data_IF_818468546485
#
_entry.id   IF_818468546485
#
_cell.length_a   1.000
_cell.length_b   1.000
_cell.length_c   1.000
_cell.angle_alpha   90.00
_cell.angle_beta   90.00
_cell.angle_gamma   90.00
#
_symmetry.space_group_name_H-M   'P 1'
#
loop_
_entity.id
_entity.type
_entity.pdbx_description
1 polymer ?
#
# COMPACT_ATOMS: atom_id res chain seq x y z
N UNK A 1 26.16 -23.61 9.12
CA UNK A 1 27.36 -22.70 9.55
C UNK A 1 26.46 -22.18 10.75
N UNK A 2 27.26 -22.49 12.12
CA UNK A 2 26.79 -22.72 12.96
C UNK A 2 27.46 -21.47 13.91
N UNK A 3 27.19 -20.66 14.40
CA UNK A 3 28.40 -19.12 14.77
C UNK A 3 27.85 -19.68 16.70
N UNK A 4 28.86 -20.34 16.83
CA UNK A 4 29.14 -20.38 18.71
C UNK A 4 29.50 -18.46 18.99
N UNK A 5 28.74 -18.07 20.37
CA UNK A 5 29.65 -16.53 20.22
C UNK A 5 30.70 -17.19 21.42
N UNK A 6 32.29 -16.86 21.31
CA UNK A 6 32.79 -16.19 22.08
C UNK A 6 33.83 -15.61 21.77
N UNK A 7 34.15 -14.01 21.82
CA UNK A 7 34.30 -12.82 21.39
C UNK A 7 36.02 -12.89 21.93
N UNK A 8 37.12 -13.38 21.76
CA UNK A 8 38.53 -13.47 21.99
C UNK A 8 39.07 -13.30 21.20
N UNK A 9 39.72 -11.86 20.33
CA UNK A 9 40.83 -11.19 19.66
C UNK A 9 40.77 -11.88 17.83
N UNK A 10 40.55 -10.65 16.86
CA UNK A 10 40.74 -11.05 15.56
C UNK A 10 39.40 -11.08 14.96
N UNK A 11 39.79 -10.46 13.63
CA UNK A 11 38.71 -10.24 12.87
C UNK A 11 38.14 -11.98 12.72
N UNK A 12 36.57 -11.74 12.03
CA UNK A 12 35.97 -13.10 11.79
C UNK A 12 37.03 -13.80 10.09
N UNK A 13 37.20 -14.95 11.13
CA UNK A 13 37.79 -15.68 9.59
C UNK A 13 36.77 -16.56 9.69
N UNK A 14 36.25 -17.19 8.17
CA UNK A 14 35.47 -18.13 7.99
C UNK A 14 36.06 -19.54 8.37
N UNK A 15 35.52 -20.17 9.12
CA UNK A 15 35.60 -21.65 8.89
C UNK A 15 35.30 -22.43 8.54
N UNK A 16 36.05 -23.03 8.04
CA UNK A 16 35.61 -24.25 7.00
C UNK A 16 35.79 -25.81 7.57
N UNK A 17 34.59 -26.11 7.86
CA UNK A 17 34.41 -27.60 8.04
C UNK A 17 33.67 -28.51 7.52
N UNK A 18 34.19 -29.83 7.68
CA UNK A 18 33.25 -30.90 6.64
C UNK A 18 32.16 -31.37 7.75
N UNK A 19 31.02 -31.60 7.45
CA UNK A 19 29.89 -32.35 8.64
C UNK A 19 29.90 -33.87 7.81
N UNK A 20 30.56 -34.13 8.88
CA UNK A 20 30.54 -35.79 8.69
C UNK A 20 29.45 -36.61 9.07
N UNK A 21 29.11 -35.96 9.70
CA UNK A 21 27.68 -36.84 10.48
C UNK A 21 26.66 -35.84 11.79
N UNK A 22 25.42 -35.89 11.45
CA UNK A 22 24.72 -35.18 12.48
C UNK A 22 22.97 -36.39 13.27
N UNK A 23 23.06 -36.33 14.10
CA UNK A 23 22.70 -37.31 15.12
C UNK A 23 21.35 -36.45 15.96
N UNK A 24 20.55 -36.99 15.73
CA UNK A 24 19.19 -36.41 16.32
C UNK A 24 18.74 -37.86 17.70
N UNK A 25 18.02 -37.31 19.01
CA UNK A 25 18.37 -38.29 20.24
C UNK A 25 16.63 -37.99 20.65
N UNK A 26 16.10 -39.18 20.53
CA UNK A 26 14.81 -38.70 21.21
C UNK A 26 15.14 -39.16 22.59
N UNK A 27 14.99 -38.41 23.73
CA UNK A 27 14.87 -38.86 25.27
C UNK A 27 14.06 -38.61 25.27
N UNK A 28 13.33 -39.84 26.53
CA UNK A 28 12.30 -39.69 27.42
C UNK A 28 12.64 -40.33 28.57
N UNK A 29 11.92 -39.76 29.52
CA UNK A 29 12.32 -40.29 30.96
C UNK A 29 13.73 -40.41 31.61
N UNK A 30 14.83 -39.94 30.79
CA UNK A 30 16.42 -40.19 31.22
C UNK A 30 16.72 -41.49 30.68
N UNK A 31 16.16 -41.61 29.22
CA UNK A 31 16.24 -42.82 28.46
C UNK A 31 16.12 -42.47 26.72
N UNK A 32 17.28 -43.03 26.45
CA UNK A 32 17.51 -42.84 25.62
C UNK A 32 16.43 -44.17 24.01
N UNK A 33 15.44 -43.46 24.07
CA UNK A 33 14.73 -44.40 23.09
C UNK A 33 14.82 -44.42 21.61
N UNK A 34 15.50 -43.57 20.84
CA UNK A 34 15.56 -43.43 19.11
C UNK A 34 17.10 -42.69 18.57
N UNK A 35 17.67 -43.27 18.11
CA UNK A 35 19.00 -42.25 17.30
C UNK A 35 18.57 -42.63 15.87
N UNK A 36 18.85 -41.27 15.39
CA UNK A 36 18.23 -40.78 14.31
C UNK A 36 19.81 -40.09 13.30
N UNK A 37 20.21 -40.82 12.30
CA UNK A 37 20.83 -40.05 11.57
C UNK A 37 20.79 -39.08 10.85
N UNK A 38 20.51 -37.69 10.58
CA UNK A 38 19.83 -36.58 9.79
C UNK A 38 21.16 -36.28 8.62
N UNK A 39 20.38 -36.54 7.50
CA UNK A 39 20.66 -35.93 6.64
C UNK A 39 20.13 -34.50 6.63
N UNK A 40 20.11 -33.33 6.40
CA UNK A 40 19.70 -32.12 6.60
C UNK A 40 18.42 -31.47 6.49
N UNK A 41 17.56 -32.72 5.75
CA UNK A 41 16.09 -32.79 5.75
C UNK A 41 15.53 -33.49 6.96
N UNK A 42 14.33 -32.65 7.76
CA UNK A 42 13.11 -33.01 8.71
C UNK A 42 12.20 -33.23 7.51
N UNK A 43 11.59 -33.78 6.92
CA UNK A 43 9.82 -34.27 7.08
C UNK A 43 9.45 -35.72 6.96
N UNK A 44 10.09 -36.54 7.26
CA UNK A 44 9.02 -38.10 7.38
C UNK A 44 10.22 -38.89 8.22
N UNK A 45 9.92 -39.64 8.99
CA UNK A 45 10.49 -40.45 10.17
C UNK A 45 9.72 -41.94 9.26
N UNK A 46 8.60 -41.84 8.18
CA UNK A 46 8.01 -43.05 7.65
C UNK A 46 9.29 -43.31 6.03
N UNK A 47 9.44 -41.82 5.86
CA UNK A 47 10.19 -42.25 4.65
C UNK A 47 11.36 -42.38 4.56
N UNK A 48 12.36 -42.03 6.10
CA UNK A 48 13.69 -42.44 6.66
C UNK A 48 13.27 -44.11 7.58
N UNK A 49 12.59 -44.49 7.49
CA UNK A 49 12.36 -46.08 7.88
C UNK A 49 12.48 -46.98 6.63
N UNK A 50 11.91 -46.56 5.78
CA UNK A 50 11.77 -46.63 4.27
C UNK A 50 13.25 -46.77 3.58
N UNK A 51 13.84 -45.62 3.92
CA UNK A 51 15.21 -45.52 2.93
C UNK A 51 15.94 -46.38 3.66
N UNK A 52 15.94 -46.68 5.28
CA UNK A 52 16.73 -47.55 6.37
C UNK A 52 16.50 -49.10 6.04
N UNK A 53 14.96 -49.63 5.28
CA UNK A 53 14.41 -50.87 5.85
C UNK A 53 14.95 -51.71 4.48
N UNK A 54 16.23 -51.39 3.37
CA UNK A 54 16.22 -51.79 2.37
C UNK A 54 15.97 -51.81 1.21
N UNK A 55 14.94 -50.20 0.85
CA UNK A 55 14.52 -49.62 -0.12
C UNK A 55 15.72 -50.09 -1.26
N UNK A 56 15.31 -50.26 -2.88
CA UNK A 56 15.99 -50.22 -3.57
C UNK A 56 16.90 -49.18 -4.14
N UNK A 57 17.87 -49.58 -4.94
CA UNK A 57 19.28 -48.11 -4.70
C UNK A 57 18.33 -47.21 -5.13
N UNK A 58 17.76 -47.43 -6.61
CA UNK A 58 16.54 -46.12 -7.26
C UNK A 58 15.77 -44.99 -6.43
N UNK A 59 15.00 -45.70 -5.44
CA UNK A 59 14.05 -45.01 -4.52
C UNK A 59 14.86 -44.17 -3.70
N UNK A 60 16.35 -44.73 -3.05
CA UNK A 60 16.76 -43.87 -2.11
C UNK A 60 17.70 -42.27 -2.39
N UNK A 61 17.96 -42.50 -4.46
CA UNK A 61 18.00 -41.43 -5.46
C UNK A 61 17.15 -40.32 -5.72
N UNK A 62 16.12 -41.32 -5.86
CA UNK A 62 14.62 -40.18 -6.25
C UNK A 62 14.71 -39.35 -4.57
N UNK A 63 14.58 -40.10 -3.47
CA UNK A 63 14.28 -39.07 -2.74
C UNK A 63 15.24 -38.08 -2.20
N UNK A 64 16.85 -38.25 -2.23
CA UNK A 64 17.61 -37.93 -2.57
C UNK A 64 17.58 -36.19 -3.32
N UNK A 65 17.26 -36.22 -4.53
CA UNK A 65 17.02 -35.38 -5.60
C UNK A 65 15.64 -34.51 -4.87
N UNK A 66 14.62 -35.35 -4.30
CA UNK A 66 13.45 -34.62 -4.21
C UNK A 66 14.39 -33.66 -2.86
N UNK A 67 14.76 -34.22 -1.73
CA UNK A 67 15.67 -32.96 -0.32
C UNK A 67 16.69 -32.12 -1.60
N UNK A 68 17.01 -31.84 -2.53
CA UNK A 68 18.22 -31.21 -3.01
C UNK A 68 17.40 -30.30 -3.35
N UNK A 69 15.86 -30.67 -4.77
CA UNK A 69 15.36 -29.48 -5.17
C UNK A 69 14.25 -29.07 -3.87
N UNK A 70 14.02 -29.19 -2.14
CA UNK A 70 13.27 -28.64 -1.19
C UNK A 70 14.31 -27.83 -0.86
N UNK A 71 15.80 -28.32 -0.84
CA UNK A 71 16.94 -27.09 0.07
C UNK A 71 17.44 -25.79 -1.29
N UNK A 72 17.11 -26.26 -2.28
CA UNK A 72 17.32 -25.06 -3.38
C UNK A 72 15.94 -24.04 -3.32
N UNK A 73 14.60 -25.05 -3.17
CA UNK A 73 13.53 -23.77 -2.87
C UNK A 73 13.85 -22.90 -1.61
N UNK A 74 14.38 -23.86 -0.18
CA UNK A 74 14.62 -23.31 0.69
C UNK A 74 15.47 -21.67 0.63
N UNK A 75 17.16 -22.19 -0.12
CA UNK A 75 17.58 -21.51 -0.04
C UNK A 75 17.78 -20.29 -1.35
N UNK A 76 16.87 -20.57 -2.03
CA UNK A 76 16.60 -19.66 -3.13
C UNK A 76 16.93 -18.05 -2.64
N UNK A 77 16.99 -17.01 -3.79
CA UNK A 77 17.43 -15.61 -3.08
C UNK A 77 16.24 -14.66 -2.22
N UNK A 78 16.40 -14.24 -1.67
CA UNK A 78 15.31 -13.52 -1.34
C UNK A 78 14.24 -12.48 -1.91
N UNK A 79 15.00 -12.00 -2.76
CA UNK A 79 14.64 -10.59 -3.37
C UNK A 79 14.20 -11.06 -4.88
N UNK A 80 13.41 -11.99 -5.05
CA UNK A 80 12.65 -13.07 -6.02
C UNK A 80 11.26 -13.14 -5.75
N UNK A 81 10.29 -13.09 -6.85
CA UNK A 81 9.38 -13.27 -6.34
C UNK A 81 9.02 -15.53 -6.77
N UNK A 82 9.10 -16.31 -5.74
CA UNK A 82 9.13 -17.36 -5.70
C UNK A 82 7.78 -18.32 -5.72
N UNK A 83 7.87 -18.98 -6.94
CA UNK A 83 6.27 -19.68 -6.92
C UNK A 83 6.66 -21.20 -6.89
N UNK A 84 6.01 -22.19 -5.65
CA UNK A 84 6.44 -23.55 -5.44
C UNK A 84 4.91 -24.37 -6.36
N UNK A 85 5.06 -24.79 -7.24
CA UNK A 85 3.88 -26.09 -7.47
C UNK A 85 4.33 -27.40 -7.33
N UNK A 86 3.65 -28.07 -6.47
CA UNK A 86 3.65 -29.34 -6.30
C UNK A 86 2.00 -30.18 -6.58
N UNK A 87 2.40 -31.51 -6.64
CA UNK A 87 1.24 -32.22 -6.09
C UNK A 87 1.07 -32.37 -4.49
N UNK A 88 -0.48 -33.13 -4.13
CA UNK A 88 -0.57 -33.34 -3.12
C UNK A 88 0.25 -34.02 -2.34
N UNK A 89 0.63 -34.04 -0.93
CA UNK A 89 1.85 -34.50 -0.35
C UNK A 89 3.01 -33.91 -0.51
N UNK A 90 3.84 -33.44 -1.30
CA UNK A 90 4.91 -33.46 -1.70
C UNK A 90 5.93 -32.09 -0.85
N UNK A 91 5.33 -31.99 0.47
CA UNK A 91 6.27 -31.13 1.31
C UNK A 91 5.84 -29.44 1.15
N UNK A 92 5.00 -28.94 0.25
CA UNK A 92 4.85 -27.74 0.16
C UNK A 92 4.75 -26.61 1.14
N UNK A 93 3.81 -26.86 2.52
CA UNK A 93 3.86 -26.04 3.39
C UNK A 93 5.17 -25.96 4.22
N UNK A 94 5.90 -27.19 4.53
CA UNK A 94 6.79 -27.29 5.22
C UNK A 94 7.96 -26.57 4.38
N UNK A 95 8.12 -26.97 3.40
CA UNK A 95 9.22 -26.04 2.36
C UNK A 95 9.09 -24.63 2.60
N UNK A 96 8.10 -24.46 2.89
CA UNK A 96 7.48 -22.94 2.65
C UNK A 96 7.84 -22.76 4.32
N UNK A 97 7.29 -23.18 5.53
CA UNK A 97 7.70 -23.06 6.44
C UNK A 97 9.33 -23.02 6.98
N UNK A 98 10.20 -24.05 6.29
CA UNK A 98 11.68 -24.10 6.82
C UNK A 98 12.41 -22.73 5.94
N UNK A 99 11.54 -22.41 4.52
CA UNK A 99 11.93 -20.99 3.68
C UNK A 99 11.93 -20.02 4.79
N UNK A 100 10.64 -19.60 5.61
CA UNK A 100 10.52 -18.75 6.34
C UNK A 100 11.81 -18.51 7.63
N UNK A 101 12.10 -19.63 8.19
CA UNK A 101 12.96 -19.41 9.24
C UNK A 101 14.36 -19.47 8.86
N UNK A 102 14.55 -19.69 7.44
CA UNK A 102 16.20 -19.38 6.66
C UNK A 102 15.81 -17.88 6.45
N UNK A 103 15.06 -17.42 5.85
CA UNK A 103 15.37 -16.12 5.87
C UNK A 103 14.74 -15.34 6.91
N UNK A 104 14.22 -15.82 8.07
CA UNK A 104 14.35 -14.64 9.21
C UNK A 104 16.01 -15.06 9.55
N UNK A 105 16.24 -16.42 10.15
CA UNK A 105 17.64 -16.68 10.55
C UNK A 105 18.60 -15.96 9.84
N UNK A 106 19.03 -16.24 8.46
CA UNK A 106 20.18 -15.69 7.97
C UNK A 106 19.64 -13.99 7.53
N UNK A 107 18.93 -13.63 7.74
CA UNK A 107 18.50 -12.03 7.23
C UNK A 107 18.09 -11.33 8.41
N UNK A 108 18.07 -11.75 9.93
CA UNK A 108 17.25 -11.10 10.58
C UNK A 108 17.31 -9.34 10.91
N UNK A 109 18.56 -9.41 10.81
CA UNK A 109 18.86 -7.61 10.81
C UNK A 109 18.28 -6.78 9.78
N UNK A 110 17.80 -7.56 8.88
CA UNK A 110 16.89 -6.62 7.85
C UNK A 110 16.06 -7.14 7.58
N UNK A 111 15.11 -8.44 7.64
CA UNK A 111 14.15 -8.70 7.65
C UNK A 111 13.47 -9.82 8.90
N UNK A 112 13.08 -8.65 10.30
CA UNK A 112 12.75 -8.95 11.34
C UNK A 112 11.31 -9.78 11.29
N UNK A 113 10.96 -10.70 12.25
CA UNK A 113 10.04 -11.50 11.85
C UNK A 113 8.32 -11.01 11.71
N UNK A 114 8.25 -9.76 12.65
CA UNK A 114 7.30 -8.93 12.63
C UNK A 114 6.66 -8.31 10.85
N UNK A 115 8.19 -8.00 10.44
CA UNK A 115 7.41 -7.47 9.12
C UNK A 115 7.10 -8.59 7.97
N UNK A 116 7.04 -9.90 8.30
CA UNK A 116 6.25 -11.07 7.43
C UNK A 116 5.35 -11.34 8.12
N UNK A 117 3.61 -11.04 6.68
CA UNK A 117 3.26 -11.50 6.56
C UNK A 117 2.46 -13.13 6.20
N UNK A 118 2.26 -13.79 7.00
CA UNK A 118 1.54 -15.27 6.38
C UNK A 118 -0.16 -15.50 6.01
N UNK A 119 -0.34 -14.95 5.09
CA UNK A 119 -1.70 -15.69 4.70
C UNK A 119 -2.09 -16.71 4.31
N UNK A 120 -3.45 -17.53 5.32
CA UNK A 120 -3.52 -18.79 5.14
C UNK A 120 -5.02 -18.58 4.49
N UNK A 121 -5.57 -20.06 4.22
CA UNK A 121 -7.12 -19.95 3.68
C UNK A 121 -7.68 -19.94 4.89
N UNK A 122 -7.56 -20.77 6.24
CA UNK A 122 -8.29 -20.67 7.01
C UNK A 122 -7.61 -20.67 8.36
N UNK A 123 -8.43 -20.48 9.68
CA UNK A 123 -7.79 -20.25 10.73
C UNK A 123 -7.15 -21.44 11.36
N UNK A 124 -7.90 -22.75 10.87
CA UNK A 124 -7.12 -23.93 11.20
C UNK A 124 -5.81 -24.12 11.19
N UNK A 125 -5.66 -24.02 9.50
CA UNK A 125 -3.94 -23.95 8.89
C UNK A 125 -2.95 -22.80 9.76
N UNK A 126 -3.58 -21.79 10.11
CA UNK A 126 -2.94 -21.11 10.84
C UNK A 126 -2.58 -21.10 12.37
N UNK A 127 -3.18 -21.58 12.86
CA UNK A 127 -3.44 -22.50 14.10
C UNK A 127 -2.16 -23.55 13.87
N UNK A 128 -2.05 -24.39 13.05
CA UNK A 128 -0.82 -25.49 12.79
C UNK A 128 0.29 -24.88 12.62
N UNK A 129 0.38 -23.56 11.85
CA UNK A 129 1.78 -22.83 11.43
C UNK A 129 2.25 -22.10 12.59
N UNK A 130 1.35 -21.73 14.01
CA UNK A 130 1.73 -21.66 14.88
C UNK A 130 2.33 -21.78 15.68
N UNK A 131 1.92 -23.11 15.40
CA UNK A 131 2.40 -24.54 16.44
C UNK A 131 3.73 -24.85 15.84
N UNK A 132 3.70 -24.60 14.97
CA UNK A 132 5.44 -25.37 13.91
C UNK A 132 6.45 -24.49 14.47
N UNK A 133 5.83 -23.25 13.60
CA UNK A 133 7.22 -21.91 13.92
C UNK A 133 7.95 -22.02 14.72
N UNK A 134 7.24 -22.15 16.48
CA UNK A 134 8.24 -21.76 17.28
C UNK A 134 9.89 -23.21 17.63
N UNK A 135 9.61 -24.26 17.11
CA UNK A 135 10.26 -25.15 16.66
C UNK A 135 11.09 -25.06 15.63
N UNK A 136 10.48 -24.11 14.80
CA UNK A 136 11.84 -23.45 13.64
C UNK A 136 12.57 -21.71 14.41
N UNK A 137 12.56 -21.95 15.67
CA UNK A 137 12.69 -20.62 16.41
C UNK A 137 12.56 -19.50 15.78
N UNK A 138 11.19 -19.43 15.35
CA UNK A 138 10.65 -18.20 14.94
C UNK A 138 9.34 -17.68 15.87
N UNK A 139 9.75 -16.56 16.10
CA UNK A 139 8.55 -16.07 17.18
C UNK A 139 7.94 -14.29 16.28
N UNK A 140 6.89 -14.10 16.72
CA UNK A 140 5.91 -12.62 16.41
C UNK A 140 5.94 -12.46 14.90
N UNK A 141 6.03 -14.03 14.04
CA UNK A 141 5.48 -13.91 12.34
C UNK A 141 4.06 -13.42 12.52
N UNK A 142 3.37 -12.34 11.71
CA UNK A 142 2.14 -11.98 11.70
C UNK A 142 1.39 -12.70 10.43
N UNK A 143 0.19 -13.63 10.95
CA UNK A 143 -0.56 -14.34 10.60
C UNK A 143 -2.30 -13.78 10.14
N UNK A 144 -2.60 -14.11 9.23
CA UNK A 144 -4.30 -13.53 8.52
C UNK A 144 -4.81 -14.65 7.49
N UNK A 145 -5.76 -14.54 7.64
CA UNK A 145 -6.87 -15.31 6.41
C UNK A 145 -7.27 -14.07 5.70
N UNK A 146 -7.43 -14.36 3.63
CA UNK A 146 -7.89 -13.29 3.46
C UNK A 146 -9.07 -12.50 3.72
N UNK A 147 -10.16 -13.43 4.53
CA UNK A 147 -11.34 -12.63 4.44
C UNK A 147 -10.74 -11.87 5.71
N UNK A 148 -9.86 -12.03 6.85
CA UNK A 148 -9.66 -11.17 7.98
C UNK A 148 -8.81 -9.69 7.52
N UNK A 149 -8.27 -10.36 6.33
CA UNK A 149 -6.92 -9.18 5.81
C UNK A 149 -8.37 -8.18 4.99
N UNK A 150 -9.41 -8.77 4.20
CA UNK A 150 -10.82 -8.28 3.97
C UNK A 150 -11.35 -6.94 4.68
N UNK A 151 -11.96 -7.59 5.61
CA UNK A 151 -12.61 -7.16 7.24
C UNK A 151 -11.60 -5.66 8.24
N UNK A 152 -10.34 -6.11 7.68
CA UNK A 152 -9.26 -5.05 8.10
C UNK A 152 -9.37 -4.13 7.09
N UNK A 153 -9.10 -4.00 5.97
CA UNK A 153 -8.89 -3.10 5.03
C UNK A 153 -10.38 -2.47 4.32
N UNK A 154 -11.59 -2.89 4.08
CA UNK A 154 -12.93 -2.42 3.96
C UNK A 154 -13.67 -2.02 5.05
N UNK A 155 -14.20 -0.88 4.44
CA UNK A 155 -15.68 -0.27 5.44
C UNK A 155 -15.94 -1.07 6.28
N UNK A 156 -16.87 -0.99 7.19
CA UNK A 156 -17.38 -1.86 8.46
C UNK A 156 -18.68 -1.88 7.67
N UNK A 157 -19.28 -1.68 7.02
CA UNK A 157 -20.40 -1.60 6.74
C UNK A 157 -20.48 -2.43 5.00
N UNK A 158 -19.28 -2.75 4.98
CA UNK A 158 -19.28 -3.96 3.75
C UNK A 158 -19.74 -5.06 4.26
N UNK A 159 -20.43 -5.99 4.50
CA UNK A 159 -20.57 -7.84 4.51
C UNK A 159 -20.00 -8.59 4.38
N UNK A 160 -18.92 -8.91 4.94
CA UNK A 160 -18.15 -10.16 4.18
C UNK A 160 -18.94 -11.80 4.58
N UNK A 161 -19.36 -11.94 3.43
CA UNK A 161 -19.86 -13.29 3.06
C UNK A 161 -18.68 -14.10 3.22
N UNK A 162 -18.41 -15.60 3.77
CA UNK A 162 -17.77 -16.50 3.61
C UNK A 162 -17.47 -17.06 2.16
N UNK A 163 -16.50 -17.57 1.79
CA UNK A 163 -16.09 -18.46 0.34
C UNK A 163 -17.17 -19.07 0.04
N UNK A 164 -18.16 -18.17 -1.31
CA UNK A 164 -18.50 -19.25 -1.63
C UNK A 164 -17.57 -19.83 -3.00
N UNK A 165 -17.89 -21.18 -2.85
CA UNK A 165 -17.00 -22.62 -3.10
C UNK A 165 -17.10 -21.98 -4.98
N UNK A 166 -16.16 -21.28 -5.63
CA UNK A 166 -15.93 -20.89 -6.77
C UNK A 166 -16.53 -21.82 -7.85
N UNK A 167 -16.36 -23.05 -7.56
CA UNK A 167 -16.83 -24.41 -8.23
C UNK A 167 -18.19 -24.52 -8.74
N UNK A 168 -19.03 -24.47 -7.29
CA UNK A 168 -20.76 -24.13 -7.00
C UNK A 168 -20.96 -22.90 -8.28
N UNK A 169 -20.38 -21.74 -8.19
CA UNK A 169 -20.56 -20.54 -8.78
C UNK A 169 -20.33 -20.60 -10.15
N UNK A 170 -19.09 -21.67 -10.99
CA UNK A 170 -18.57 -21.68 -12.21
C UNK A 170 -19.40 -22.81 -12.98
N UNK A 171 -19.96 -23.70 -12.20
CA UNK A 171 -20.96 -24.70 -12.62
C UNK A 171 -22.06 -24.25 -13.30
N UNK A 172 -22.34 -23.32 -12.64
CA UNK A 172 -23.96 -22.68 -13.22
C UNK A 172 -23.53 -21.48 -14.20
N UNK A 173 -24.28 -22.15 -15.59
CA UNK A 173 -24.08 -21.08 -16.32
C UNK A 173 -24.67 -19.91 -16.24
N UNK A 174 -25.07 -19.69 -15.30
CA UNK A 174 -25.72 -18.28 -14.95
C UNK A 174 -24.99 -17.01 -15.04
N UNK A 175 -26.05 -15.82 -15.26
CA UNK A 175 -25.65 -14.29 -15.30
C UNK A 175 -24.54 -14.09 -14.14
N UNK A 176 -24.90 -14.28 -13.13
CA UNK A 176 -24.11 -14.43 -11.96
C UNK A 176 -22.82 -14.58 -11.80
N UNK A 177 -23.19 -16.06 -12.19
CA UNK A 177 -21.38 -16.60 -12.62
C UNK A 177 -20.71 -16.01 -13.76
N UNK A 178 -20.89 -15.46 -15.02
CA UNK A 178 -20.04 -15.04 -15.45
C UNK A 178 -19.40 -13.52 -14.86
N UNK A 179 -20.23 -12.37 -14.03
CA UNK A 179 -20.15 -11.68 -13.60
C UNK A 179 -19.10 -11.66 -12.29
N UNK A 180 -19.28 -12.74 -11.87
CA UNK A 180 -18.16 -13.72 -11.20
C UNK A 180 -17.11 -14.01 -11.51
N UNK A 181 -16.82 -14.24 -12.37
CA UNK A 181 -15.93 -14.53 -13.31
C UNK A 181 -15.23 -13.55 -14.21
N UNK A 182 -15.54 -12.54 -14.61
CA UNK A 182 -15.34 -10.86 -14.94
C UNK A 182 -14.58 -10.87 -13.37
N UNK A 183 -15.16 -10.52 -12.82
CA UNK A 183 -14.57 -10.12 -11.38
C UNK A 183 -12.86 -10.73 -10.67
N UNK A 184 -12.91 -11.58 -10.97
CA UNK A 184 -11.70 -12.70 -11.04
C UNK A 184 -10.87 -12.18 -12.38
N UNK A 185 -11.13 -11.72 -13.01
CA UNK A 185 -9.95 -11.85 -14.24
C UNK A 185 -8.94 -10.26 -14.23
N UNK A 186 -7.91 -10.53 -15.17
CA UNK A 186 -6.98 -8.97 -15.24
C UNK A 186 -7.99 -8.47 -16.06
N UNK A 187 -9.28 -8.41 -16.60
CA UNK A 187 -10.03 -7.44 -17.29
C UNK A 187 -10.73 -7.27 -16.45
N UNK A 188 -11.26 -7.21 -15.29
CA UNK A 188 -11.82 -6.54 -13.90
C UNK A 188 -10.62 -5.27 -13.51
N UNK A 189 -9.19 -5.52 -13.31
CA UNK A 189 -8.26 -4.81 -13.27
C UNK A 189 -7.74 -3.60 -13.74
N UNK A 190 -7.66 -3.97 -15.19
CA UNK A 190 -7.59 -3.06 -16.14
C UNK A 190 -8.91 -2.31 -16.26
N UNK A 191 -10.15 -2.77 -16.22
CA UNK A 191 -11.09 -1.81 -16.09
C UNK A 191 -10.84 -0.82 -14.85
N UNK A 192 -10.21 -1.26 -13.74
CA UNK A 192 -10.77 -0.43 -12.42
C UNK A 192 -9.27 0.75 -12.89
N UNK A 193 -7.89 -0.02 -13.49
CA UNK A 193 -7.02 0.78 -13.49
C UNK A 193 -7.28 2.12 -14.62
N UNK A 194 -8.47 2.03 -15.64
CA UNK A 194 -8.76 2.91 -16.57
C UNK A 194 -9.52 3.62 -15.69
N UNK A 195 -10.88 3.23 -14.76
CA UNK A 195 -11.54 4.40 -13.83
C UNK A 195 -10.71 5.11 -13.25
N UNK A 196 -9.74 4.59 -12.35
CA UNK A 196 -8.98 5.67 -11.64
C UNK A 196 -8.04 6.57 -12.53
N UNK A 197 -7.05 6.37 -13.68
CA UNK A 197 -7.00 7.39 -14.98
C UNK A 197 -7.89 8.05 -15.43
N UNK A 198 -9.05 7.94 -15.36
CA UNK A 198 -10.30 8.76 -15.88
C UNK A 198 -10.42 9.81 -14.22
N UNK A 199 -10.60 9.14 -12.96
CA UNK A 199 -10.67 10.44 -12.06
C UNK A 199 -9.38 10.87 -12.01
N UNK A 200 -8.38 10.11 -12.23
CA UNK A 200 -7.04 10.94 -11.87
C UNK A 200 -6.93 12.69 -13.58
N UNK A 201 -8.04 12.47 -14.16
CA UNK A 201 -8.05 13.51 -15.46
C UNK A 201 -8.80 14.24 -14.91
N UNK A 202 -10.12 13.54 -15.01
CA UNK A 202 -11.30 14.65 -14.47
C UNK A 202 -11.76 15.27 -12.87
N UNK A 203 -10.35 15.56 -11.90
CA UNK A 203 -10.03 15.63 -10.36
C UNK A 203 -10.43 16.64 -10.37
N UNK A 204 -9.68 17.82 -11.92
CA UNK A 204 -9.85 18.97 -11.23
C UNK A 204 -11.05 19.73 -11.89
N UNK A 205 -11.79 20.74 -11.29
CA UNK A 205 -12.84 20.95 -11.85
C UNK A 205 -12.09 21.89 -13.43
N UNK A 206 -13.39 22.17 -14.03
CA UNK A 206 -13.12 22.98 -15.22
C UNK A 206 -13.04 24.18 -14.99
N UNK A 207 -12.22 25.13 -16.19
CA UNK A 207 -11.77 26.80 -15.94
C UNK A 207 -10.73 26.89 -14.69
N UNK A 208 -9.85 28.17 -14.60
CA UNK A 208 -9.35 28.68 -14.17
C UNK A 208 -9.90 29.02 -13.04
N UNK A 209 -8.70 29.24 -12.09
CA UNK A 209 -8.66 29.23 -10.86
C UNK A 209 -8.45 31.17 -10.78
N UNK A 210 -10.19 32.30 -10.40
CA UNK A 210 -9.61 33.32 -10.62
C UNK A 210 -10.29 34.31 -9.91
N UNK A 211 -9.73 35.36 -9.32
CA UNK A 211 -10.37 36.28 -8.25
C UNK A 211 -10.95 37.42 -8.90
N UNK A 212 -11.83 38.22 -8.72
CA UNK A 212 -12.10 39.61 -9.10
C UNK A 212 -11.98 39.11 -10.81
N UNK A 213 -12.04 38.15 -11.68
CA UNK A 213 -12.17 38.01 -13.10
C UNK A 213 -10.29 38.31 -13.53
N UNK A 214 -9.28 38.09 -12.42
CA UNK A 214 -8.29 38.10 -13.07
C UNK A 214 -7.51 36.58 -12.59
N UNK A 215 -7.12 35.98 -13.49
CA UNK A 215 -6.68 34.41 -13.42
C UNK A 215 -5.34 34.05 -12.56
N UNK A 216 -5.74 33.17 -11.21
CA UNK A 216 -4.57 33.28 -10.52
C UNK A 216 -3.34 31.96 -10.78
N UNK A 217 -4.48 31.20 -11.30
CA UNK A 217 -3.80 29.61 -11.10
C UNK A 217 -4.95 29.11 -12.57
N UNK A 218 -4.20 28.70 -14.01
CA UNK A 218 -4.66 28.03 -14.39
C UNK A 218 -5.07 26.35 -14.39
N UNK A 219 -6.48 25.77 -14.93
CA UNK A 219 -6.42 24.56 -14.60
C UNK A 219 -5.54 23.52 -14.88
N UNK A 220 -4.41 23.68 -16.20
CA UNK A 220 -3.11 22.45 -16.32
C UNK A 220 -2.18 22.87 -15.24
N UNK A 221 -1.82 24.00 -14.51
CA UNK A 221 -1.30 24.30 -13.29
C UNK A 221 -1.34 23.19 -12.21
N UNK A 222 -2.60 23.26 -11.59
CA UNK A 222 -3.22 22.56 -10.94
C UNK A 222 -3.37 21.14 -11.23
N UNK A 223 -3.38 20.82 -12.36
CA UNK A 223 -3.15 19.40 -12.83
C UNK A 223 -2.21 18.91 -12.87
N UNK A 224 -1.12 19.56 -13.17
CA UNK A 224 0.20 18.87 -13.55
C UNK A 224 0.72 18.68 -11.65
N UNK A 225 0.05 19.93 -10.81
CA UNK A 225 0.67 19.99 -9.16
C UNK A 225 0.54 18.66 -8.81
N UNK A 226 -0.63 17.98 -9.12
CA UNK A 226 -1.60 16.63 -8.29
C UNK A 226 -0.70 15.66 -8.88
N UNK A 227 -0.24 16.09 -10.65
CA UNK A 227 0.15 14.41 -10.89
C UNK A 227 1.45 14.47 -11.02
N UNK A 228 1.87 15.62 -10.50
CA UNK A 228 4.22 15.30 -10.72
C UNK A 228 4.06 15.00 -8.59
N UNK A 229 3.90 16.40 -8.64
CA UNK A 229 4.05 16.74 -6.55
C UNK A 229 3.64 15.30 -5.54
N UNK A 230 1.74 15.08 -6.28
CA UNK A 230 1.05 14.35 -5.44
C UNK A 230 1.38 12.90 -5.51
N UNK A 231 1.76 12.28 -6.80
CA UNK A 231 2.14 11.28 -7.21
C UNK A 231 1.77 10.44 -5.99
N UNK A 232 2.99 10.44 -5.11
CA UNK A 232 3.30 8.79 -4.49
C UNK A 232 2.04 9.26 -3.06
N UNK A 233 0.76 9.89 -3.20
CA UNK A 233 -0.50 9.72 -2.67
C UNK A 233 -1.40 9.10 -3.32
N UNK A 234 -2.75 8.54 -2.11
CA UNK A 234 -3.76 8.05 -3.29
C UNK A 234 -4.36 9.15 -3.62
N UNK A 235 -5.07 8.79 -4.22
CA UNK A 235 -5.93 10.42 -5.17
C UNK A 235 -7.06 11.16 -4.33
N UNK A 236 -7.71 10.14 -3.29
CA UNK A 236 -8.16 11.15 -2.32
C UNK A 236 -7.24 12.25 -1.58
N UNK A 237 -6.46 11.43 -0.99
CA UNK A 237 -5.67 11.76 -0.08
C UNK A 237 -4.70 12.85 -0.64
N UNK A 238 -4.88 13.29 -2.04
CA UNK A 238 -4.33 14.70 -2.42
C UNK A 238 -5.10 15.61 -2.90
N UNK A 239 -6.52 15.47 -2.02
CA UNK A 239 -6.96 16.79 -1.99
C UNK A 239 -7.00 17.93 -1.03
N UNK A 240 -6.14 17.68 0.17
CA UNK A 240 -5.50 18.29 1.28
C UNK A 240 -4.26 19.18 0.65
N UNK A 241 -3.51 18.55 -0.42
CA UNK A 241 -2.26 18.89 -0.94
C UNK A 241 -2.61 19.82 -1.86
N UNK A 242 -3.51 19.44 -2.79
CA UNK A 242 -4.26 20.92 -4.16
C UNK A 242 -4.82 21.43 -3.05
N UNK A 243 -5.99 21.50 -2.20
CA UNK A 243 -6.64 22.85 -1.84
C UNK A 243 -5.64 23.66 -0.88
N UNK A 244 -4.26 22.82 -0.06
CA UNK A 244 -3.53 23.97 0.38
C UNK A 244 -2.64 24.19 -0.61
N UNK A 245 -1.91 24.24 -1.46
CA UNK A 245 -1.46 24.96 -2.97
C UNK A 245 -2.55 25.81 -3.38
N UNK A 246 -2.85 25.77 -3.72
CA UNK A 246 -4.27 26.43 -4.40
C UNK A 246 -4.44 27.83 -3.38
N UNK A 247 -4.58 27.42 -1.99
CA UNK A 247 -4.93 28.27 -0.78
C UNK A 247 -3.54 29.32 -0.60
N UNK A 248 -2.60 28.68 -0.84
CA UNK A 248 -1.07 29.29 -1.22
C UNK A 248 -1.11 30.53 -2.26
N UNK A 249 -1.09 29.88 -3.34
CA UNK A 249 -1.38 30.83 -4.44
C UNK A 249 -2.58 31.76 -4.30
N UNK A 250 -3.34 31.83 -3.94
CA UNK A 250 -4.46 32.69 -3.68
C UNK A 250 -4.61 33.52 -3.31
N UNK A 251 -3.49 33.50 -1.70
CA UNK A 251 -3.39 34.33 -0.79
C UNK A 251 -2.12 35.41 -1.04
N UNK A 252 -0.76 34.87 -1.81
CA UNK A 252 0.12 35.34 -2.04
C UNK A 252 -0.62 36.86 -3.79
N UNK A 253 -1.70 36.19 -4.67
CA UNK A 253 -2.09 37.09 -4.96
C UNK A 253 -2.92 37.72 -4.68
N UNK A 254 -4.00 38.01 -3.47
CA UNK A 254 -4.51 38.89 -3.22
C UNK A 254 -3.72 39.73 -2.27
N UNK A 255 -2.84 39.64 -1.60
CA UNK A 255 -1.86 40.36 -0.98
C UNK A 255 -1.44 41.27 -2.40
N UNK A 256 -0.86 41.05 -3.53
CA UNK A 256 -0.36 41.39 -4.80
C UNK A 256 -1.81 42.48 -4.85
N UNK A 257 -2.95 42.25 -5.00
CA UNK A 257 -4.50 42.89 -5.22
C UNK A 257 -4.27 44.30 -4.38
N UNK A 258 -4.38 43.73 -2.99
CA UNK A 258 -4.48 44.72 -1.77
C UNK A 258 -3.10 45.86 -1.86
N UNK A 259 -2.18 45.69 -2.28
CA UNK A 259 -1.12 46.31 -2.71
C UNK A 259 -1.63 47.62 -3.39
N UNK A 260 -2.25 46.40 -4.57
CA UNK A 260 -2.59 47.47 -5.73
C UNK A 260 -3.32 47.97 -5.81
N UNK A 261 -4.44 48.05 -5.05
CA UNK A 261 -5.62 48.79 -4.35
C UNK A 261 -5.41 49.74 -3.23
N UNK A 262 -4.46 49.46 -2.81
CA UNK A 262 -3.59 50.70 -1.60
C UNK A 262 -3.27 51.74 -2.38
N UNK A 263 -2.62 51.42 -3.74
CA UNK A 263 -1.33 52.46 -4.33
C UNK A 263 -2.35 53.16 -5.53
N UNK A 264 -3.77 52.96 -5.86
CA UNK A 264 -4.76 52.95 -6.71
C UNK A 264 -5.40 54.57 -5.74
N UNK A 265 -5.80 53.90 -4.36
CA UNK A 265 -6.20 55.14 -3.70
C UNK A 265 -6.05 56.22 -3.26
N UNK A 266 -4.72 56.00 -3.09
CA UNK A 266 -3.45 57.23 -3.02
C UNK A 266 -3.14 58.33 -3.81
N UNK A 267 -3.10 57.36 -4.88
CA UNK A 267 -3.21 58.26 -6.54
C UNK A 267 -4.60 58.92 -6.41
N UNK A 268 -5.56 58.39 -6.45
CA UNK A 268 -6.60 59.10 -6.48
C UNK A 268 -7.21 60.49 -5.77
N UNK A 269 -6.28 60.05 -4.21
CA UNK A 269 -6.57 61.20 -3.16
C UNK A 269 -5.80 61.81 -3.74
N UNK A 270 -4.61 61.92 -4.18
CA UNK A 270 -3.71 62.90 -4.73
C UNK A 270 -4.30 63.60 -5.47
N UNK A 271 -4.62 63.18 -6.76
CA UNK A 271 -5.91 63.67 -7.78
C UNK A 271 -6.68 64.59 -7.60
N UNK A 272 -7.33 64.00 -6.28
CA UNK A 272 -8.80 64.89 -5.68
C UNK A 272 -8.53 66.16 -4.72
N UNK A 273 -6.67 66.05 -4.26
CA UNK A 273 -6.17 67.21 -3.51
C UNK A 273 -5.67 68.32 -4.82
N UNK A 274 -5.56 67.54 -5.39
CA UNK A 274 -5.06 68.58 -6.81
C UNK A 274 -6.50 69.69 -7.68
N UNK A 275 -7.09 68.94 -7.55
CA UNK A 275 -8.36 69.37 -8.58
C UNK A 275 -9.39 70.00 -7.48
N UNK A 276 -9.12 70.11 -6.43
CA UNK A 276 -10.45 70.54 -5.34
C UNK A 276 -9.86 71.40 -4.36
N UNK A 277 -10.47 72.43 -4.33
CA UNK A 277 -10.36 73.61 -3.47
C UNK A 277 -9.99 73.13 -2.13
N UNK A 278 -9.50 73.85 -0.99
CA UNK A 278 -9.62 72.99 0.53
C UNK A 278 -11.39 73.61 0.82
N UNK A 279 -11.93 72.14 1.38
CA UNK A 279 -13.68 73.10 1.94
C UNK A 279 -14.22 71.00 2.61
N UNK A 280 -15.45 71.27 2.06
CA UNK A 280 -16.07 70.11 3.54
C UNK A 280 -16.59 69.06 2.17
N UNK A 281 -16.46 69.84 0.69
CA UNK A 281 -16.62 68.51 -0.31
C UNK A 281 -15.54 67.55 -0.69
N UNK A 282 -14.23 68.34 -0.52
CA UNK A 282 -12.51 67.21 -0.52
C UNK A 282 -12.60 66.48 0.71
N UNK A 283 -13.00 67.08 1.63
CA UNK A 283 -12.94 65.59 2.56
C UNK A 283 -13.86 64.99 2.56
N UNK A 284 -15.31 65.15 2.06
CA UNK A 284 -16.02 64.09 1.85
C UNK A 284 -16.03 62.88 0.88
N UNK A 285 -15.23 63.78 -0.06
CA UNK A 285 -14.58 62.90 -1.71
C UNK A 285 -13.35 61.99 -1.21
N UNK A 286 -12.60 62.30 -0.33
CA UNK A 286 -11.44 61.62 0.43
C UNK A 286 -11.70 60.38 1.36
N UNK A 287 -12.76 60.53 1.82
CA UNK A 287 -13.80 59.61 2.98
C UNK A 287 -14.44 58.45 1.81
N UNK A 288 -14.76 59.23 1.01
CA UNK A 288 -15.05 57.90 0.34
C UNK A 288 -14.59 57.11 -0.55
N UNK A 289 -13.04 57.58 -0.91
CA UNK A 289 -11.85 56.97 -1.39
C UNK A 289 -11.68 56.10 -0.37
N UNK A 290 -11.42 56.43 1.00
CA UNK A 290 -10.98 55.41 1.98
C UNK A 290 -11.91 54.31 2.48
N UNK A 291 -13.41 54.74 2.32
CA UNK A 291 -14.43 53.64 2.91
C UNK A 291 -14.34 53.10 1.72
N UNK A 292 -14.37 52.78 0.48
CA UNK A 292 -13.85 52.07 -0.93
C UNK A 292 -13.27 51.72 -0.54
N UNK A 293 -11.83 52.14 -0.69
CA UNK A 293 -10.95 51.12 -0.40
C UNK A 293 -11.14 49.86 1.09
N UNK A 294 -11.02 50.67 1.60
CA UNK A 294 -11.30 49.62 3.42
C UNK A 294 -12.07 48.23 2.66
N UNK A 295 -13.38 49.04 2.34
CA UNK A 295 -14.27 47.45 1.52
C UNK A 295 -14.04 46.71 0.84
N UNK A 296 -13.24 46.91 -0.18
CA UNK A 296 -11.79 46.81 -1.56
C UNK A 296 -11.01 44.96 -0.39
N UNK A 297 -9.95 46.05 0.50
CA UNK A 297 -9.39 44.88 1.22
C UNK A 297 -9.61 44.24 2.26
N UNK A 298 -11.11 44.30 2.63
CA UNK A 298 -11.48 43.98 3.15
C UNK A 298 -12.45 42.54 2.76
N UNK A 299 -12.70 42.98 1.29
CA UNK A 299 -13.28 41.90 0.34
C UNK A 299 -12.48 40.80 -0.21
N UNK A 300 -10.63 41.00 -0.42
CA UNK A 300 -9.96 40.63 -0.93
C UNK A 300 -8.97 39.67 0.16
N UNK A 301 -9.48 40.21 1.63
CA UNK A 301 -8.84 39.30 3.02
C UNK A 301 -9.87 37.62 3.05
N UNK A 302 -10.87 38.28 2.20
CA UNK A 302 -11.89 36.94 2.76
C UNK A 302 -11.89 36.21 1.61
N UNK A 303 -11.89 36.64 0.43
CA UNK A 303 -11.73 36.17 -0.63
C UNK A 303 -10.83 34.78 -0.88
N UNK A 304 -9.44 34.37 -0.14
CA UNK A 304 -8.93 33.39 -1.05
C UNK A 304 -9.87 32.02 -0.31
N UNK A 305 -10.08 31.78 1.15
CA UNK A 305 -11.19 30.67 1.64
C UNK A 305 -12.44 30.38 0.50
N UNK A 306 -13.08 31.51 0.61
CA UNK A 306 -14.56 31.89 0.01
C UNK A 306 -14.19 31.03 -2.26
N UNK A 307 -13.17 31.29 -2.12
CA UNK A 307 -12.83 31.17 -3.68
C UNK A 307 -12.04 29.68 -4.18
N UNK A 308 -11.65 29.87 -3.09
CA UNK A 308 -10.81 27.74 -3.40
C UNK A 308 -11.71 26.68 -2.89
N UNK A 309 -12.94 27.32 -1.88
CA UNK A 309 -13.92 26.34 -1.24
C UNK A 309 -15.00 26.65 -2.30
N UNK A 310 -15.31 27.41 -3.15
CA UNK A 310 -16.18 27.28 -4.35
C UNK A 310 -15.52 26.16 -5.51
N UNK A 311 -14.33 26.92 -5.98
CA UNK A 311 -13.44 26.14 -6.85
C UNK A 311 -14.05 24.39 -6.59
N UNK A 312 -12.94 23.99 -5.41
CA UNK A 312 -13.03 22.87 -5.14
C UNK A 312 -14.03 22.28 -4.62
N UNK A 313 -15.52 23.00 -4.82
CA UNK A 313 -16.65 22.06 -4.52
C UNK A 313 -17.41 21.02 -4.41
N UNK A 314 -16.80 21.07 -6.04
CA UNK A 314 -16.86 19.66 -6.68
C UNK A 314 -16.39 18.47 -6.63
N UNK A 315 -15.34 18.84 -5.82
CA UNK A 315 -14.01 18.19 -5.38
C UNK A 315 -14.84 16.46 -4.90
N UNK A 316 -14.96 15.11 -5.48
CA UNK A 316 -15.53 13.96 -5.08
C UNK A 316 -15.31 13.64 -3.85
N UNK A 317 -16.22 13.90 -3.09
CA UNK A 317 -15.98 12.76 -1.47
C UNK A 317 -16.39 11.83 -1.56
N UNK A 318 -16.61 10.96 -2.53
CA UNK A 318 -16.97 9.41 -2.72
C UNK A 318 -16.83 8.82 -1.96
N UNK A 319 -17.58 7.82 -0.75
CA UNK A 319 -17.12 6.75 -0.11
C UNK A 319 -16.86 5.77 -0.73
N UNK A 320 -16.00 4.69 -0.75
CA UNK A 320 -15.13 4.17 -1.53
C UNK A 320 -16.25 3.31 -1.97
N UNK A 321 -17.39 2.40 -1.85
CA UNK A 321 -18.48 1.81 -2.10
C UNK A 321 -19.14 2.28 -3.55
N UNK A 322 -19.29 4.03 -3.08
CA UNK A 322 -19.96 4.38 -4.36
C UNK A 322 -19.09 4.67 -5.61
N UNK A 323 -17.39 4.96 -5.29
CA UNK A 323 -16.42 4.60 -6.61
C UNK A 323 -16.37 3.17 -7.19
N UNK A 324 -16.16 2.74 -6.53
CA UNK A 324 -16.56 0.77 -6.76
C UNK A 324 -17.51 0.91 -7.90
N UNK A 325 -18.94 1.16 -7.55
CA UNK A 325 -20.42 0.97 -7.94
C UNK A 325 -20.25 1.78 -9.34
N UNK A 326 -19.65 2.55 -8.91
CA UNK A 326 -20.00 3.95 -10.72
C UNK A 326 -18.90 2.80 -11.64
N UNK A 327 -17.74 2.16 -11.08
CA UNK A 327 -17.47 1.68 -12.55
C UNK A 327 -17.89 0.68 -13.67
N UNK A 328 -18.81 0.26 -12.74
CA UNK A 328 -20.17 -1.12 -13.43
C UNK A 328 -21.31 -0.04 -13.75
N UNK A 329 -21.49 1.25 -13.36
CA UNK A 329 -22.27 2.03 -13.67
C UNK A 329 -22.48 3.08 -14.91
N UNK A 330 -21.14 2.82 -15.41
CA UNK A 330 -20.27 3.79 -16.49
C UNK A 330 -18.59 3.85 -16.70
N UNK A 331 -18.99 2.12 -17.41
CA UNK A 331 -17.84 1.45 -18.02
C UNK A 331 -17.44 1.96 -19.07
N UNK A 332 -18.06 2.34 -19.65
CA UNK A 332 -17.01 3.39 -20.84
C UNK A 332 -16.18 4.83 -20.74
N UNK A 333 -16.78 5.28 -18.94
CA UNK A 333 -15.85 5.92 -18.34
C UNK A 333 -13.93 5.34 -18.03
N UNK A 334 -14.39 3.87 -17.76
CA UNK A 334 -12.93 3.13 -17.42
C UNK A 334 -11.97 2.63 -18.59
N UNK A 335 -12.71 2.43 -19.80
CA UNK A 335 -12.21 1.80 -21.51
C UNK A 335 -11.22 2.71 -22.23
#
# INVERSE_FOLDING_TARGET
SFKAPDRIWGAWRDVHGELLLKRQFVIEQSTLQQIFDRTISVQDELLQAVLESGADQRLKEVVATIQAEQNDIIRAAKDQVLIVQGVAGSGKTTVALHRLAYLIYTWQDVLPADRILIVGPNKLFLNYISDVLPELGVTEVNQTTFTELARRLLPPEIPIQPKLAPATVLAERSPEARLISFKCSLGMQRLIDGYVRYLEDHLIPEGDLTIEAESVLSRNEIDAYQKKECYYLPLIARFNMVRQFCLNKVRQKAEEMVVRTKAQCEREVVRLKAALPEGGERRWKIGQAYDCRDRAVARLKKAPAAVVKSYLKNWPKWPLLELYQRVFAFPEQAL
#
